data_IF_214987488044
#
_entry.id   IF_214987488044
#
_cell.length_a   1.000
_cell.length_b   1.000
_cell.length_c   1.000
_cell.angle_alpha   90.00
_cell.angle_beta   90.00
_cell.angle_gamma   90.00
#
_symmetry.space_group_name_H-M   'P 1'
#
loop_
_entity.id
_entity.type
_entity.pdbx_description
1 polymer ?
#
# COMPACT_ATOMS: atom_id res chain seq x y z
N UNK A 1 -1.10 -5.01 3.52
CA UNK A 1 -1.69 -4.60 3.24
C UNK A 1 -3.53 -4.80 3.12
N UNK A 2 -4.24 -3.62 2.88
CA UNK A 2 -5.79 -3.86 2.78
C UNK A 2 -6.14 -2.78 1.30
N UNK A 3 -6.74 -3.34 0.82
CA UNK A 3 -6.76 -2.70 -1.01
C UNK A 3 -8.53 -3.15 -0.89
N UNK A 4 -9.35 -2.29 -1.50
CA UNK A 4 -10.62 -1.83 -1.67
C UNK A 4 -10.68 -1.78 -3.17
N UNK A 5 -11.74 -2.31 -3.59
CA UNK A 5 -11.94 -2.15 -5.06
C UNK A 5 -13.31 -2.42 -5.09
N UNK A 6 -13.98 -1.15 -5.66
CA UNK A 6 -15.28 -0.90 -5.79
C UNK A 6 -15.62 -1.12 -7.41
N UNK A 7 -16.58 -1.98 -7.19
CA UNK A 7 -17.44 -2.41 -8.84
C UNK A 7 -18.85 -1.99 -9.00
N UNK A 8 -19.54 -1.14 -9.74
CA UNK A 8 -20.97 -1.90 -10.28
C UNK A 8 -21.17 -2.75 -11.08
N UNK A 9 -21.81 -3.35 -10.39
CA UNK A 9 -21.97 -4.74 -10.51
C UNK A 9 -23.11 -5.48 -10.75
N UNK A 10 -24.08 -5.54 -11.52
CA UNK A 10 -25.12 -5.88 -12.30
C UNK A 10 -25.73 -7.40 -12.19
N UNK A 11 -24.67 -7.90 -11.43
CA UNK A 11 -24.73 -9.43 -11.96
C UNK A 11 -24.68 -10.36 -10.30
N UNK A 12 -25.57 -11.45 -10.90
CA UNK A 12 -25.01 -12.25 -9.59
C UNK A 12 -23.84 -12.55 -8.75
N UNK A 13 -23.34 -12.44 -7.15
CA UNK A 13 -22.52 -12.79 -7.25
C UNK A 13 -21.71 -14.40 -7.26
N UNK A 14 -22.14 -15.25 -7.56
CA UNK A 14 -21.92 -16.46 -8.10
C UNK A 14 -20.87 -16.47 -8.85
N UNK A 15 -20.79 -15.39 -10.33
CA UNK A 15 -20.04 -15.85 -11.35
C UNK A 15 -18.42 -15.22 -10.44
N UNK A 16 -18.59 -14.02 -9.54
CA UNK A 16 -17.58 -13.55 -8.98
C UNK A 16 -16.68 -14.94 -8.49
N UNK A 17 -16.93 -16.32 -8.13
CA UNK A 17 -16.48 -16.87 -7.56
C UNK A 17 -15.86 -18.12 -8.44
N UNK A 18 -16.26 -18.44 -9.69
CA UNK A 18 -16.30 -19.45 -10.53
C UNK A 18 -14.66 -19.02 -11.33
N UNK A 19 -14.03 -17.80 -11.45
CA UNK A 19 -12.93 -17.46 -11.91
C UNK A 19 -11.79 -17.02 -10.32
N UNK A 20 -12.35 -17.10 -9.50
CA UNK A 20 -10.99 -16.81 -8.16
C UNK A 20 -10.25 -17.89 -7.99
N UNK A 21 -10.87 -19.39 -8.01
CA UNK A 21 -10.20 -20.46 -7.59
C UNK A 21 -8.91 -20.29 -8.96
N UNK A 22 -8.82 -20.83 -10.21
CA UNK A 22 -8.12 -20.97 -11.45
C UNK A 22 -6.80 -20.06 -11.09
N UNK A 23 -7.04 -18.42 -10.94
CA UNK A 23 -6.36 -17.82 -10.63
C UNK A 23 -5.40 -18.19 -9.44
N UNK A 24 -5.78 -18.39 -8.19
CA UNK A 24 -4.93 -18.59 -7.46
C UNK A 24 -4.03 -20.32 -7.01
N UNK A 25 -4.38 -20.83 -8.64
CA UNK A 25 -3.62 -22.08 -9.07
C UNK A 25 -2.24 -21.57 -8.64
N UNK A 26 -1.49 -21.01 -10.07
CA UNK A 26 -1.00 -19.80 -10.34
C UNK A 26 -0.10 -18.94 -9.10
N UNK A 27 -0.96 -18.54 -8.28
CA UNK A 27 -0.76 -17.64 -7.55
C UNK A 27 -0.74 -18.06 -6.27
N UNK A 28 -0.54 -19.46 -6.03
CA UNK A 28 -0.82 -20.53 -4.87
C UNK A 28 -0.14 -19.83 -3.09
N UNK A 29 1.07 -19.61 -3.64
CA UNK A 29 1.85 -18.36 -2.13
C UNK A 29 0.86 -17.49 -1.48
N UNK A 30 -0.61 -16.59 -2.15
CA UNK A 30 -1.43 -16.40 -1.92
C UNK A 30 -2.27 -17.13 -1.34
N UNK A 31 -2.22 -18.41 -1.39
CA UNK A 31 -3.23 -19.22 -0.74
C UNK A 31 -2.25 -20.21 0.43
N UNK A 32 -1.10 -19.27 0.72
CA UNK A 32 -0.20 -20.35 1.29
C UNK A 32 -0.42 -19.68 3.09
N UNK A 33 0.25 -20.24 3.93
CA UNK A 33 0.46 -20.21 5.36
C UNK A 33 1.83 -19.69 5.58
N UNK A 34 1.60 -18.50 6.12
CA UNK A 34 3.11 -17.88 6.70
C UNK A 34 3.63 -18.99 8.11
N UNK A 35 4.36 -19.36 8.11
CA UNK A 35 5.17 -20.41 9.26
C UNK A 35 6.19 -19.70 9.56
N UNK A 36 5.99 -19.02 10.51
CA UNK A 36 7.52 -19.04 12.06
C UNK A 36 7.65 -19.77 13.37
N UNK A 37 8.99 -20.87 12.55
CA UNK A 37 9.31 -21.13 13.79
C UNK A 37 10.29 -20.41 14.25
N UNK A 38 10.60 -21.30 15.54
CA UNK A 38 11.84 -20.66 16.81
C UNK A 38 13.00 -20.50 15.80
N UNK A 39 13.78 -19.81 16.58
CA UNK A 39 15.57 -19.36 16.01
C UNK A 39 15.83 -20.27 16.45
N UNK A 40 16.52 -20.99 15.52
CA UNK A 40 17.51 -20.42 14.24
C UNK A 40 17.00 -20.17 13.22
N UNK A 41 15.51 -21.59 13.08
CA UNK A 41 15.04 -21.14 11.76
C UNK A 41 14.76 -20.33 11.24
N UNK A 42 14.18 -19.98 9.89
CA UNK A 42 14.28 -18.72 8.91
C UNK A 42 12.27 -19.42 8.86
N UNK A 43 11.44 -18.10 8.92
CA UNK A 43 10.04 -17.85 8.05
C UNK A 43 9.89 -18.45 6.93
N UNK A 44 9.19 -19.37 6.36
CA UNK A 44 8.92 -19.59 5.35
C UNK A 44 7.17 -19.58 4.71
N UNK A 45 7.07 -19.32 3.82
CA UNK A 45 5.71 -19.34 3.02
C UNK A 45 4.93 -20.96 2.96
N UNK A 46 4.33 -22.01 3.55
CA UNK A 46 4.21 -23.19 3.10
C UNK A 46 2.63 -23.50 2.83
N UNK A 47 2.29 -23.77 1.26
CA UNK A 47 1.29 -24.63 0.88
C UNK A 47 1.10 -26.15 1.31
N UNK A 48 0.31 -26.18 1.99
CA UNK A 48 -0.56 -27.61 2.04
C UNK A 48 -1.67 -27.80 1.96
N UNK A 49 -1.81 -28.57 0.83
CA UNK A 49 -3.15 -29.60 0.24
C UNK A 49 -4.25 -29.86 1.81
N UNK A 50 -5.19 -29.10 1.55
CA UNK A 50 -6.01 -29.36 2.67
C UNK A 50 -5.84 -28.31 3.86
N UNK A 51 -4.96 -27.60 4.04
CA UNK A 51 -4.63 -26.94 5.39
C UNK A 51 -4.59 -25.52 4.69
N UNK A 52 -4.21 -25.34 3.80
CA UNK A 52 -4.22 -23.96 3.14
C UNK A 52 -5.33 -23.35 2.58
N UNK A 53 -6.45 -22.20 3.23
CA UNK A 53 -7.17 -21.75 2.52
C UNK A 53 -6.97 -20.60 2.62
N UNK A 54 -8.08 -19.29 1.69
CA UNK A 54 -8.30 -18.22 1.53
C UNK A 54 -9.63 -18.10 2.73
N UNK A 55 -9.76 -17.09 3.46
CA UNK A 55 -10.92 -17.17 3.76
C UNK A 55 -11.21 -15.99 2.96
N UNK A 56 -12.87 -16.49 3.18
CA UNK A 56 -13.89 -15.51 2.05
C UNK A 56 -14.87 -15.57 2.95
N UNK A 57 -15.11 -14.07 3.31
CA UNK A 57 -16.59 -14.06 3.67
C UNK A 57 -17.29 -12.99 3.02
N UNK A 58 -19.09 -12.74 2.95
CA UNK A 58 -19.61 -12.32 1.97
C UNK A 58 -20.49 -11.93 3.22
N UNK A 59 -21.01 -10.40 2.70
CA UNK A 59 -21.89 -9.74 3.23
C UNK A 59 -22.25 -8.59 2.74
N UNK A 60 -23.65 -8.98 3.04
CA UNK A 60 -24.79 -7.91 2.28
C UNK A 60 -24.62 -6.44 3.16
N UNK A 61 -24.54 -5.34 2.77
CA UNK A 61 -24.50 -3.56 3.00
C UNK A 61 -25.39 -2.86 2.62
N UNK A 62 -26.01 -2.41 3.69
CA UNK A 62 -27.39 -1.54 3.11
C UNK A 62 -26.43 0.40 3.42
N UNK A 63 -25.05 -0.12 3.22
CA UNK A 63 -24.76 1.43 2.89
C UNK A 63 -24.71 2.05 1.50
N UNK A 64 -24.61 3.31 1.57
CA UNK A 64 -24.72 3.34 0.08
C UNK A 64 -23.51 3.37 -1.01
N UNK A 65 -23.33 2.93 -1.90
CA UNK A 65 -22.19 2.41 -2.59
C UNK A 65 -21.29 3.41 -3.03
N UNK A 66 -22.27 4.53 -3.73
CA UNK A 66 -21.79 5.77 -4.43
C UNK A 66 -21.02 6.90 -3.81
N UNK A 67 -22.22 6.88 -2.46
CA UNK A 67 -21.26 7.72 -1.32
C UNK A 67 -19.61 6.73 -0.95
N UNK A 68 -19.63 5.62 -0.63
CA UNK A 68 -18.36 4.94 -0.31
C UNK A 68 -17.19 4.91 -1.06
N UNK A 69 -17.80 4.87 -2.39
CA UNK A 69 -16.81 5.18 -3.57
C UNK A 69 -16.40 6.03 -4.00
N UNK A 70 -16.95 7.39 -3.29
CA UNK A 70 -16.62 8.81 -3.78
C UNK A 70 -15.24 9.47 -3.64
N UNK A 71 -15.05 10.49 -4.28
CA UNK A 71 -13.53 10.95 -3.68
C UNK A 71 -13.81 12.25 -2.88
N UNK A 72 -14.80 12.36 -2.64
CA UNK A 72 -14.75 13.59 -1.40
C UNK A 72 -14.21 12.75 0.18
N UNK A 73 -14.17 14.00 0.75
CA UNK A 73 -13.62 13.42 1.90
C UNK A 73 -14.62 12.87 3.15
N UNK A 74 -14.28 11.61 3.68
CA UNK A 74 -15.54 10.51 4.33
C UNK A 74 -14.97 10.44 5.52
N UNK A 75 -15.49 10.36 6.72
CA UNK A 75 -15.04 9.45 7.75
C UNK A 75 -14.50 7.82 7.71
N UNK A 76 -13.15 8.13 8.17
CA UNK A 76 -13.07 6.54 8.12
C UNK A 76 -13.41 5.45 8.48
N UNK A 77 -14.55 5.51 9.71
CA UNK A 77 -15.61 4.98 10.07
C UNK A 77 -16.80 4.56 9.37
N UNK A 78 -16.72 5.53 8.47
CA UNK A 78 -17.75 5.32 7.59
C UNK A 78 -18.05 4.22 6.47
N UNK A 79 -16.28 3.55 6.10
CA UNK A 79 -16.35 2.79 5.95
C UNK A 79 -16.93 1.56 7.07
N UNK A 80 -18.12 0.49 6.36
CA UNK A 80 -18.40 -0.51 7.21
C UNK A 80 -16.85 -1.51 7.41
N UNK A 81 -17.11 -2.51 8.13
CA UNK A 81 -15.85 -3.33 8.76
C UNK A 81 -15.81 -4.16 7.43
N UNK A 82 -14.92 -3.35 6.74
CA UNK A 82 -14.42 -3.93 5.09
C UNK A 82 -13.11 -4.30 5.33
N UNK A 83 -13.01 -5.10 6.63
CA UNK A 83 -11.63 -5.68 7.11
C UNK A 83 -12.05 -7.65 7.18
N UNK A 84 -11.33 -7.93 6.04
CA UNK A 84 -11.59 -9.52 5.98
C UNK A 84 -11.20 -9.75 7.21
N UNK A 85 -11.73 -10.80 8.22
CA UNK A 85 -11.14 -11.57 9.45
C UNK A 85 -10.06 -12.54 8.94
N UNK A 86 -8.86 -11.70 9.58
CA UNK A 86 -8.26 -13.54 9.16
C UNK A 86 -8.08 -14.29 10.46
N UNK A 87 -8.29 -15.24 10.05
CA UNK A 87 -8.28 -16.06 10.98
C UNK A 87 -7.05 -16.16 12.39
N UNK A 88 -6.70 -15.85 13.64
CA UNK A 88 -5.50 -15.84 14.27
C UNK A 88 -4.84 -17.15 14.18
N UNK A 89 -3.86 -16.06 14.52
CA UNK A 89 -2.33 -17.35 14.55
C UNK A 89 -2.35 -18.20 14.94
N UNK A 90 -2.18 -19.30 14.79
CA UNK A 90 -2.57 -21.09 15.34
C UNK A 90 -1.21 -21.46 15.89
N UNK A 91 -1.09 -21.93 16.59
CA UNK A 91 0.49 -22.98 17.12
C UNK A 91 0.60 -24.13 17.00
N UNK A 92 1.18 -24.38 15.76
CA UNK A 92 1.27 -25.70 14.50
C UNK A 92 2.61 -26.34 15.71
N UNK A 93 2.28 -27.17 17.09
CA UNK A 93 3.12 -27.48 17.64
C UNK A 93 4.16 -26.54 18.06
N UNK A 94 5.78 -26.00 17.49
CA UNK A 94 6.34 -25.21 18.32
C UNK A 94 6.36 -24.32 17.49
N UNK A 95 6.08 -23.62 16.01
CA UNK A 95 5.80 -23.01 15.08
C UNK A 95 4.46 -21.84 14.86
N UNK A 96 4.65 -20.82 14.79
CA UNK A 96 3.36 -19.83 14.76
C UNK A 96 2.73 -19.98 12.93
N UNK A 97 1.70 -20.28 13.13
CA UNK A 97 1.24 -20.45 11.55
C UNK A 97 0.40 -19.14 11.35
N UNK A 98 0.52 -18.48 10.41
CA UNK A 98 -0.73 -17.63 10.15
C UNK A 98 -1.11 -17.50 8.29
N UNK A 99 -2.93 -17.44 8.30
CA UNK A 99 -2.59 -17.01 6.80
C UNK A 99 -2.05 -15.89 5.94
N UNK A 100 -2.08 -15.93 5.09
CA UNK A 100 -1.19 -14.62 4.55
C UNK A 100 -2.40 -13.81 3.48
N UNK A 101 -3.46 -14.08 2.86
CA UNK A 101 -4.69 -13.51 2.07
C UNK A 101 -5.90 -13.95 2.95
N UNK A 102 -6.57 -12.73 2.99
CA UNK A 102 -8.16 -12.83 3.00
C UNK A 102 -8.98 -12.17 2.28
N UNK A 103 -10.17 -12.59 1.84
CA UNK A 103 -10.96 -11.90 0.49
C UNK A 103 -12.74 -11.58 1.62
N UNK A 104 -12.87 -10.30 1.67
CA UNK A 104 -14.13 -10.05 1.97
C UNK A 104 -15.06 -9.64 0.59
N UNK A 105 -15.98 -10.02 0.31
CA UNK A 105 -16.93 -9.24 -0.82
C UNK A 105 -18.42 -9.02 -0.26
N UNK A 106 -18.44 -7.71 -0.14
CA UNK A 106 -19.56 -6.67 0.31
C UNK A 106 -20.11 -6.59 -0.72
N UNK A 107 -21.51 -6.97 -0.54
CA UNK A 107 -22.89 -6.81 -1.79
C UNK A 107 -23.56 -5.63 -1.50
N UNK A 108 -23.46 -4.84 -2.21
CA UNK A 108 -24.57 -3.78 -2.15
C UNK A 108 -25.63 -4.03 -2.86
N UNK A 109 -26.87 -4.04 -2.62
CA UNK A 109 -28.02 -4.66 -3.26
C UNK A 109 -28.61 -3.09 -4.45
N UNK A 110 -28.51 -3.70 -5.86
CA UNK A 110 -29.26 -2.47 -6.70
C UNK A 110 -27.79 -1.53 -6.82
N UNK A 111 -26.70 -1.85 -6.28
CA UNK A 111 -25.80 -1.22 -6.69
C UNK A 111 -24.37 -1.38 -7.32
N UNK A 112 -23.99 -2.74 -6.21
CA UNK A 112 -22.68 -3.11 -7.00
C UNK A 112 -21.74 -4.25 -6.00
N UNK A 113 -20.91 -4.18 -5.86
CA UNK A 113 -19.62 -4.63 -4.90
C UNK A 113 -18.68 -3.79 -4.53
N UNK A 114 -18.35 -4.56 -2.67
CA UNK A 114 -16.48 -3.96 -2.73
C UNK A 114 -16.15 -5.18 -2.47
N UNK A 115 -14.87 -5.37 -3.32
CA UNK A 115 -13.55 -6.40 -2.70
C UNK A 115 -12.64 -5.60 -1.90
N UNK A 116 -12.47 -6.31 -1.14
CA UNK A 116 -11.47 -6.20 0.36
C UNK A 116 -10.45 -7.43 0.38
N UNK A 117 -9.21 -6.94 -0.31
CA UNK A 117 -7.92 -7.82 0.07
C UNK A 117 -7.24 -7.42 1.27
N UNK A 118 -7.05 -8.54 1.68
CA UNK A 118 -5.99 -8.28 2.94
C UNK A 118 -5.05 -8.79 2.91
N UNK A 119 -3.91 -8.68 2.29
CA UNK A 119 -2.14 -9.31 2.23
C UNK A 119 -1.12 -8.80 3.17
N UNK A 120 -1.13 -9.74 4.09
CA UNK A 120 -0.21 -9.60 5.23
C UNK A 120 1.62 -9.54 5.13
N UNK A 121 1.52 -11.07 3.79
CA UNK A 121 3.39 -10.97 4.04
C UNK A 121 3.30 -11.59 2.42
N UNK A 122 2.25 -11.90 1.79
CA UNK A 122 2.30 -12.57 0.62
C UNK A 122 2.74 -12.06 -0.56
N UNK A 123 2.50 -10.71 -0.48
CA UNK A 123 3.31 -10.20 -2.01
C UNK A 123 3.73 -8.66 -1.47
N UNK A 124 4.19 -8.08 -2.56
CA UNK A 124 4.43 -6.39 -2.22
C UNK A 124 2.99 -5.36 -3.57
N UNK A 125 3.15 -4.80 -3.74
CA UNK A 125 2.15 -4.18 -4.45
C UNK A 125 1.76 -4.47 -5.78
N UNK A 126 3.33 -4.85 -6.77
CA UNK A 126 3.63 -4.96 -7.92
C UNK A 126 3.32 -6.80 -8.01
N UNK A 127 3.00 -7.65 -7.06
CA UNK A 127 2.88 -8.56 -7.58
C UNK A 127 1.17 -8.94 -7.04
N UNK A 128 0.86 -8.18 -5.81
CA UNK A 128 -0.56 -8.20 -5.81
C UNK A 128 -1.38 -7.88 -6.98
N UNK A 129 -0.70 -6.36 -7.58
CA UNK A 129 -1.27 -5.97 -8.89
C UNK A 129 -1.15 -6.91 -10.14
N UNK A 130 -0.25 -7.72 -9.83
CA UNK A 130 -0.26 -8.63 -11.17
C UNK A 130 -1.23 -9.42 -10.89
N UNK A 131 -1.37 -10.37 -9.83
CA UNK A 131 -2.55 -11.40 -9.25
C UNK A 131 -4.01 -10.07 -9.71
N UNK A 132 -4.29 -9.55 -9.59
CA UNK A 132 -5.32 -8.86 -9.50
C UNK A 132 -5.50 -8.44 -11.24
N UNK A 133 -4.32 -8.30 -12.13
CA UNK A 133 -4.80 -8.04 -13.45
C UNK A 133 -4.70 -9.75 -14.36
N UNK A 134 -4.28 -10.59 -13.95
CA UNK A 134 -4.06 -12.26 -14.11
C UNK A 134 -5.45 -12.93 -13.77
N UNK A 135 -6.41 -12.22 -12.63
CA UNK A 135 -7.69 -12.53 -12.27
C UNK A 135 -8.47 -11.60 -13.41
N UNK A 136 -8.40 -10.46 -13.35
CA UNK A 136 -9.40 -9.65 -14.37
C UNK A 136 -9.37 -9.96 -15.37
N UNK A 137 -8.62 -10.58 -16.37
CA UNK A 137 -8.24 -11.52 -17.38
C UNK A 137 -9.09 -12.84 -17.97
N UNK A 138 -8.82 -13.59 -16.48
CA UNK A 138 -9.37 -14.64 -16.69
C UNK A 138 -10.78 -14.49 -16.52
N UNK A 139 -11.31 -13.53 -15.73
CA UNK A 139 -12.88 -13.18 -15.82
C UNK A 139 -13.33 -12.54 -17.01
N UNK A 140 -12.95 -11.85 -17.79
CA UNK A 140 -13.05 -11.52 -19.11
C UNK A 140 -13.27 -12.65 -20.03
N UNK A 141 -12.28 -13.59 -19.75
CA UNK A 141 -11.96 -14.71 -20.77
C UNK A 141 -12.82 -16.13 -20.94
N UNK A 142 -13.64 -16.31 -18.99
CA UNK A 142 -14.96 -17.11 -18.72
C UNK A 142 -14.14 -18.13 -18.23
N UNK A 143 -12.76 -17.98 -17.72
CA UNK A 143 -11.92 -18.75 -17.28
C UNK A 143 -10.72 -19.39 -18.33
N UNK A 144 -11.00 -19.03 -19.38
CA UNK A 144 -9.49 -19.56 -20.04
C UNK A 144 -8.03 -19.29 -19.58
N UNK A 145 -7.63 -20.05 -19.05
CA UNK A 145 -5.94 -19.59 -18.60
C UNK A 145 -5.02 -19.79 -19.70
N UNK A 146 -5.54 -19.55 -20.89
CA UNK A 146 -4.17 -20.56 -21.76
C UNK A 146 -3.89 -18.74 -22.27
N UNK A 147 -4.54 -17.69 -22.12
CA UNK A 147 -4.15 -16.33 -22.46
C UNK A 147 -3.47 -15.66 -20.71
N UNK A 148 -3.32 -16.49 -19.84
CA UNK A 148 -2.68 -15.53 -18.80
C UNK A 148 -1.22 -15.67 -19.05
N UNK A 149 -0.61 -16.97 -19.27
CA UNK A 149 0.37 -17.40 -19.87
C UNK A 149 1.07 -16.45 -21.37
N UNK A 150 0.09 -16.31 -22.54
CA UNK A 150 0.43 -15.34 -23.68
C UNK A 150 0.24 -13.88 -23.30
N UNK A 151 -0.31 -13.34 -22.25
CA UNK A 151 -0.81 -11.67 -22.30
C UNK A 151 -0.13 -11.12 -21.22
N UNK A 152 0.43 -11.88 -20.36
CA UNK A 152 0.47 -11.59 -18.41
C UNK A 152 1.66 -12.09 -18.34
N UNK A 153 1.81 -13.44 -18.90
CA UNK A 153 3.12 -14.41 -18.32
C UNK A 153 2.77 -14.68 -16.52
N UNK A 154 3.10 -15.92 -16.35
CA UNK A 154 2.78 -16.52 -15.25
C UNK A 154 4.16 -16.09 -14.20
N UNK A 155 3.51 -15.84 -12.92
CA UNK A 155 4.32 -15.60 -11.68
C UNK A 155 5.67 -17.09 -11.29
N UNK A 156 6.98 -16.52 -11.26
CA UNK A 156 7.92 -17.17 -10.49
C UNK A 156 7.60 -17.22 -9.26
N UNK A 157 8.20 -18.58 -9.15
CA UNK A 157 8.11 -18.64 -7.56
C UNK A 157 9.83 -19.16 -7.12
N UNK A 158 10.67 -19.04 -7.71
CA UNK A 158 12.09 -19.67 -7.83
C UNK A 158 12.70 -18.63 -7.58
N UNK A 159 13.17 -18.69 -5.88
CA UNK A 159 14.02 -17.66 -5.34
C UNK A 159 15.40 -17.70 -5.13
N UNK A 160 15.44 -19.01 -5.66
CA UNK A 160 17.25 -19.27 -6.29
C UNK A 160 18.00 -17.83 -6.73
N UNK A 161 17.54 -17.63 -7.48
CA UNK A 161 17.87 -16.13 -8.18
C UNK A 161 18.10 -15.10 -7.51
N UNK A 162 17.45 -15.03 -6.58
CA UNK A 162 17.58 -13.77 -5.34
C UNK A 162 18.95 -14.14 -4.00
N UNK A 163 20.04 -13.68 -4.92
CA UNK A 163 21.58 -13.57 -4.27
C UNK A 163 21.47 -12.93 -3.11
N UNK A 164 21.73 -13.24 -1.78
CA UNK A 164 22.33 -12.79 -0.15
C UNK A 164 23.89 -12.95 -0.33
N UNK A 165 24.55 -12.21 -0.46
CA UNK A 165 26.01 -12.37 -1.16
C UNK A 165 26.45 -11.49 0.59
N UNK A 166 25.50 -10.93 1.22
CA UNK A 166 25.98 -9.76 2.18
C UNK A 166 25.17 -10.32 3.55
N UNK A 167 24.35 -11.56 3.75
CA UNK A 167 24.01 -12.01 4.86
C UNK A 167 22.96 -10.79 5.20
N UNK A 168 22.21 -10.11 3.78
CA UNK A 168 21.41 -9.45 4.71
C UNK A 168 20.15 -9.55 5.01
N UNK A 169 19.72 -11.14 4.89
CA UNK A 169 18.32 -11.70 5.33
C UNK A 169 18.39 -12.14 6.37
N UNK A 170 19.66 -12.15 7.26
CA UNK A 170 19.75 -12.62 8.62
C UNK A 170 19.50 -11.18 9.70
N UNK A 171 20.20 -10.42 8.83
CA UNK A 171 19.90 -8.93 9.57
C UNK A 171 18.46 -8.21 9.45
N UNK A 172 17.80 -8.24 8.66
CA UNK A 172 16.72 -8.41 8.50
C UNK A 172 15.56 -9.38 9.46
N UNK A 173 15.94 -10.15 9.32
CA UNK A 173 14.95 -11.18 10.29
C UNK A 173 15.49 -10.90 11.53
N UNK A 174 16.40 -11.23 11.87
CA UNK A 174 16.53 -10.09 13.37
C UNK A 174 15.99 -8.89 13.72
N UNK A 175 16.39 -7.90 13.09
CA UNK A 175 15.30 -6.57 13.02
C UNK A 175 13.85 -6.91 13.01
N UNK A 176 13.27 -7.96 12.53
CA UNK A 176 11.77 -8.63 12.24
C UNK A 176 11.66 -8.60 13.39
N UNK A 177 12.51 -9.98 14.27
CA UNK A 177 12.09 -10.72 15.08
C UNK A 177 12.31 -9.79 16.31
N UNK A 178 13.53 -9.00 16.35
CA UNK A 178 13.17 -7.46 17.75
C UNK A 178 12.19 -6.63 17.34
N UNK A 179 11.40 -6.05 16.88
CA UNK A 179 9.76 -5.60 15.70
C UNK A 179 8.83 -6.44 16.73
N UNK A 180 8.73 -7.58 16.49
CA UNK A 180 7.92 -8.89 16.55
C UNK A 180 7.52 -9.06 17.93
N UNK A 181 8.86 -8.81 18.74
CA UNK A 181 8.80 -9.23 20.40
C UNK A 181 8.55 -8.17 21.35
N UNK A 182 9.07 -7.13 20.53
CA UNK A 182 8.73 -5.49 21.15
C UNK A 182 7.34 -5.37 21.11
N UNK A 183 6.80 -5.21 20.17
CA UNK A 183 4.69 -5.81 19.83
C UNK A 183 4.50 -6.57 20.74
N UNK A 184 4.96 -7.54 21.28
CA UNK A 184 4.47 -8.54 21.70
C UNK A 184 4.26 -8.59 23.54
N UNK A 185 5.52 -7.81 24.18
CA UNK A 185 5.37 -7.90 25.30
C UNK A 185 4.54 -7.12 26.59
N UNK A 186 4.06 -6.06 25.81
CA UNK A 186 2.41 -5.24 25.74
C UNK A 186 1.38 -5.05 25.75
N UNK A 187 0.96 -6.12 25.22
CA UNK A 187 -0.45 -6.64 24.56
C UNK A 187 -1.22 -7.66 24.26
N UNK A 188 -0.78 -8.29 25.72
CA UNK A 188 -2.18 -9.88 25.57
C UNK A 188 -3.17 -8.89 26.10
N UNK A 189 -4.26 -9.42 25.17
CA UNK A 189 -5.67 -8.66 24.69
C UNK A 189 -6.03 -7.26 23.97
N UNK A 190 -5.05 -7.17 23.08
CA UNK A 190 -5.54 -6.19 21.75
C UNK A 190 -6.33 -6.60 21.20
N UNK A 191 -7.74 -6.40 20.88
CA UNK A 191 -8.54 -7.10 19.38
C UNK A 191 -8.00 -5.90 18.87
N UNK A 192 -7.78 -6.39 17.27
CA UNK A 192 -7.53 -5.66 16.20
C UNK A 192 -8.83 -4.17 16.55
N UNK A 193 -9.98 -4.58 17.23
CA UNK A 193 -10.65 -3.44 17.21
C UNK A 193 -10.10 -1.90 18.14
N UNK A 194 -9.47 -2.46 18.83
CA UNK A 194 -8.41 -0.78 20.07
C UNK A 194 -7.85 -0.07 18.65
N UNK A 195 -7.23 -0.26 17.89
CA UNK A 195 -6.66 0.23 16.60
C UNK A 195 -7.22 1.27 15.70
N UNK A 196 -8.39 0.83 15.57
CA UNK A 196 -9.24 1.31 14.72
C UNK A 196 -10.31 2.67 15.43
N UNK A 197 -10.27 2.33 16.87
CA UNK A 197 -10.94 3.66 17.99
C UNK A 197 -10.12 5.25 17.49
N UNK A 198 -9.03 4.57 17.63
CA UNK A 198 -7.74 5.72 18.07
C UNK A 198 -7.70 6.44 16.28
N UNK A 199 -8.11 5.95 15.62
CA UNK A 199 -8.62 6.84 14.30
C UNK A 199 -10.04 7.04 13.27
N UNK A 200 -10.88 6.62 14.53
CA UNK A 200 -12.42 6.53 14.12
C UNK A 200 -12.82 8.13 13.77
N UNK A 201 -12.09 8.84 13.67
CA UNK A 201 -12.21 10.43 13.73
C UNK A 201 -11.52 10.74 12.41
N UNK A 202 -10.24 9.99 11.81
CA UNK A 202 -9.71 10.29 10.95
C UNK A 202 -10.41 10.40 9.41
N UNK A 203 -10.57 11.24 8.50
CA UNK A 203 -11.40 11.58 7.27
C UNK A 203 -10.46 10.97 6.15
N UNK A 204 -11.02 10.20 5.22
CA UNK A 204 -10.39 9.73 4.06
C UNK A 204 -10.69 10.55 2.81
N UNK A 205 -10.13 11.14 1.79
CA UNK A 205 -10.34 11.65 0.83
C UNK A 205 -9.17 11.34 -0.02
N UNK A 206 -9.68 11.75 -1.58
CA UNK A 206 -9.13 11.00 -2.91
C UNK A 206 -8.67 12.35 -3.40
N UNK A 207 -7.46 12.82 -3.72
CA UNK A 207 -7.08 14.16 -4.85
C UNK A 207 -6.85 13.67 -5.57
N UNK A 208 -6.64 13.97 -7.40
CA UNK A 208 -7.12 13.89 -8.24
C UNK A 208 -6.02 14.88 -8.86
N UNK A 209 -5.14 14.70 -9.15
CA UNK A 209 -3.85 15.70 -9.99
C UNK A 209 -4.10 15.13 -11.02
N UNK A 210 -4.39 16.53 -11.84
CA UNK A 210 -4.74 16.35 -13.44
C UNK A 210 -3.47 17.38 -13.59
N UNK A 211 -2.51 17.00 -14.57
CA UNK A 211 -1.47 17.64 -15.74
C UNK A 211 -0.32 18.54 -14.53
N UNK A 212 -0.29 17.86 -13.62
CA UNK A 212 1.24 18.56 -12.94
C UNK A 212 2.54 18.69 -13.42
N UNK A 213 2.81 18.40 -14.75
CA UNK A 213 3.99 18.37 -15.86
C UNK A 213 4.24 19.51 -16.48
N UNK A 214 2.82 20.01 -17.50
CA UNK A 214 3.22 20.95 -18.40
C UNK A 214 3.55 22.64 -17.63
N UNK A 215 3.29 23.06 -16.54
CA UNK A 215 2.85 24.00 -15.80
C UNK A 215 4.39 24.23 -15.26
N UNK A 216 5.55 22.78 -15.55
CA UNK A 216 6.46 23.78 -14.31
C UNK A 216 7.63 23.05 -16.03
N UNK A 217 7.71 23.05 -17.18
CA UNK A 217 8.60 22.97 -18.22
C UNK A 217 8.73 24.19 -19.01
N UNK A 218 8.42 25.17 -18.34
CA UNK A 218 8.62 26.43 -18.64
C UNK A 218 9.79 27.39 -18.42
N UNK A 219 10.57 26.79 -17.40
CA UNK A 219 11.53 27.78 -17.49
C UNK A 219 12.80 27.21 -17.84
N UNK A 220 13.26 27.96 -18.82
CA UNK A 220 14.20 28.45 -19.66
C UNK A 220 15.52 27.70 -19.10
N UNK A 221 15.91 28.52 -17.94
CA UNK A 221 17.34 28.29 -17.37
C UNK A 221 17.68 26.91 -16.86
N UNK A 222 16.66 26.42 -16.54
CA UNK A 222 17.35 25.74 -15.49
C UNK A 222 18.26 24.02 -15.94
N UNK A 223 18.96 23.24 -15.42
CA UNK A 223 19.59 22.39 -16.13
C UNK A 223 18.61 21.10 -15.86
N UNK A 224 18.85 19.83 -16.94
CA UNK A 224 18.28 18.85 -17.07
C UNK A 224 18.02 18.36 -15.98
N UNK A 225 16.89 18.42 -15.10
CA UNK A 225 16.38 17.66 -14.26
C UNK A 225 15.39 16.49 -14.73
N UNK A 226 15.82 15.05 -14.24
CA UNK A 226 14.50 14.63 -14.59
C UNK A 226 13.45 14.44 -13.32
N UNK A 227 12.36 15.21 -13.83
CA UNK A 227 11.59 15.50 -12.95
C UNK A 227 10.13 14.95 -13.54
N UNK A 228 10.25 13.41 -12.56
CA UNK A 228 8.92 12.59 -12.97
C UNK A 228 7.61 13.49 -12.48
N UNK A 229 6.31 12.87 -12.89
CA UNK A 229 4.96 13.62 -12.61
C UNK A 229 5.01 12.67 -11.24
N UNK A 230 5.92 11.79 -10.45
CA UNK A 230 5.91 11.12 -9.17
C UNK A 230 6.53 12.23 -8.26
N UNK A 231 7.47 12.53 -8.73
CA UNK A 231 8.50 13.48 -7.75
C UNK A 231 7.47 14.89 -7.98
N UNK A 232 7.19 15.47 -8.83
CA UNK A 232 6.12 16.29 -8.27
C UNK A 232 4.93 16.34 -7.58
N UNK A 233 4.43 15.53 -7.55
CA UNK A 233 3.05 14.77 -6.70
C UNK A 233 3.92 14.54 -5.13
N UNK A 234 4.53 14.21 -4.96
CA UNK A 234 5.07 13.81 -4.04
C UNK A 234 5.63 15.13 -3.07
N UNK A 235 5.99 16.15 -4.25
CA UNK A 235 6.51 17.36 -3.02
C UNK A 235 5.16 18.33 -3.47
N UNK A 236 3.72 17.89 -3.70
CA UNK A 236 3.26 19.01 -3.46
C UNK A 236 2.58 18.30 -2.64
N UNK A 237 2.44 17.01 -2.02
CA UNK A 237 1.52 16.38 -1.06
C UNK A 237 2.53 16.85 -0.33
N UNK A 238 4.27 16.82 0.32
CA UNK A 238 5.18 17.15 1.11
C UNK A 238 4.71 18.39 1.68
N UNK A 239 4.46 19.67 0.82
CA UNK A 239 4.20 21.15 1.38
C UNK A 239 2.99 21.42 1.70
N UNK A 240 1.91 20.55 0.95
CA UNK A 240 0.48 20.86 1.70
C UNK A 240 0.81 20.52 3.00
N UNK A 241 1.17 18.86 3.19
CA UNK A 241 1.29 18.63 4.59
C UNK A 241 1.79 19.82 5.53
N UNK A 242 2.99 19.72 5.11
CA UNK A 242 3.96 21.05 6.10
C UNK A 242 3.13 22.30 6.51
N UNK A 243 2.39 23.08 5.46
CA UNK A 243 1.52 23.98 5.24
C UNK A 243 0.45 24.24 6.26
N UNK A 244 -0.47 22.31 6.41
CA UNK A 244 -1.64 22.12 7.63
C UNK A 244 -1.35 22.37 9.10
N UNK A 245 -0.05 21.62 8.73
CA UNK A 245 0.45 21.63 10.17
C UNK A 245 0.95 23.17 11.10
N UNK A 246 1.66 24.26 9.96
CA UNK A 246 1.98 25.41 10.81
C UNK A 246 0.45 25.82 10.64
N UNK A 247 -0.83 25.51 10.12
CA UNK A 247 -2.02 26.54 10.26
C UNK A 247 -2.56 25.72 11.77
N UNK A 248 -2.23 24.63 11.47
CA UNK A 248 -2.86 23.70 13.28
C UNK A 248 -2.23 24.56 14.34
N UNK A 249 -0.83 24.64 14.25
CA UNK A 249 -0.32 24.90 15.39
C UNK A 249 -0.56 26.90 15.90
N UNK A 250 -0.31 27.54 14.66
CA UNK A 250 -1.01 28.51 14.95
C UNK A 250 -2.31 29.00 15.74
N UNK A 251 -3.64 27.91 15.56
CA UNK A 251 -4.67 27.67 15.99
C UNK A 251 -4.95 27.41 17.34
N UNK A 252 -3.44 26.57 17.65
CA UNK A 252 -3.91 25.59 18.67
C UNK A 252 -2.65 26.77 19.79
N UNK A 253 -3.21 27.49 20.95
CA UNK A 253 -2.73 28.86 21.52
C UNK A 253 -1.38 27.87 22.88
N UNK A 254 -0.62 26.46 21.98
CA UNK A 254 0.02 26.04 23.17
C UNK A 254 1.55 26.74 22.94
N UNK A 255 1.91 27.24 24.13
CA UNK A 255 3.41 27.88 24.31
C UNK A 255 4.27 26.48 23.35
N UNK A 256 5.06 26.85 22.59
CA UNK A 256 5.82 25.81 21.92
C UNK A 256 6.99 25.78 22.46
N UNK A 257 7.66 24.66 22.91
CA UNK A 257 8.71 24.24 22.70
C UNK A 257 9.97 24.53 21.67
N UNK A 258 11.25 25.39 21.93
CA UNK A 258 11.57 26.30 21.12
C UNK A 258 12.77 25.50 20.24
N UNK A 259 12.53 24.04 19.89
CA UNK A 259 13.34 23.38 19.15
C UNK A 259 13.01 23.10 17.47
N UNK A 260 13.75 23.08 16.75
CA UNK A 260 13.59 22.56 15.62
C UNK A 260 12.58 21.43 14.91
N UNK A 261 11.16 21.49 14.36
CA UNK A 261 10.58 20.54 13.97
C UNK A 261 11.23 20.04 12.43
N UNK A 262 11.24 19.00 12.97
CA UNK A 262 11.49 17.86 11.47
C UNK A 262 10.61 17.06 10.76
N UNK A 263 10.82 17.18 9.96
CA UNK A 263 9.22 16.78 8.35
C UNK A 263 10.16 15.72 7.90
N UNK A 264 9.57 14.37 8.01
CA UNK A 264 10.27 13.19 7.44
C UNK A 264 9.24 13.29 6.35
N UNK A 265 9.42 13.06 5.07
CA UNK A 265 8.87 12.43 3.71
C UNK A 265 9.49 11.36 3.68
N UNK A 266 8.81 10.01 3.24
CA UNK A 266 9.08 8.87 2.62
C UNK A 266 8.43 7.96 1.74
N UNK A 267 9.17 7.18 0.63
CA UNK A 267 8.50 6.59 0.06
C UNK A 267 9.07 5.28 -0.23
N UNK A 268 8.30 4.15 -0.54
CA UNK A 268 8.92 2.83 -1.01
C UNK A 268 9.26 2.72 -2.98
N UNK A 269 10.43 2.51 -2.82
CA UNK A 269 11.09 2.28 -4.21
C UNK A 269 11.04 0.34 -4.28
N UNK A 270 10.55 0.31 -5.94
CA UNK A 270 10.90 -1.20 -6.14
C UNK A 270 11.97 -1.12 -7.16
N UNK A 271 12.74 -2.37 -6.28
CA UNK A 271 14.04 -2.89 -7.20
C UNK A 271 13.83 -3.97 -8.65
N UNK A 272 13.97 -3.47 -9.19
CA UNK A 272 13.75 -4.25 -10.76
C UNK A 272 15.02 -3.94 -11.91
N UNK A 273 15.77 -2.96 -12.01
CA UNK A 273 16.84 -3.01 -12.78
C UNK A 273 17.48 -1.60 -12.52
N UNK A 274 18.62 -1.78 -12.85
CA UNK A 274 19.98 -2.99 -13.08
C UNK A 274 21.45 -2.62 -12.20
N UNK A 275 21.97 -3.08 -11.38
CA UNK A 275 22.98 -3.42 -10.76
C UNK A 275 23.10 -5.05 -11.16
N UNK A 276 23.69 -5.19 -11.95
CA UNK A 276 24.48 -6.48 -12.90
C UNK A 276 23.87 -8.01 -12.95
N UNK A 277 22.56 -8.32 -12.13
CA UNK A 277 21.55 -9.28 -12.33
C UNK A 277 20.22 -8.85 -13.11
N UNK A 278 19.66 -9.22 -14.15
CA UNK A 278 18.77 -9.00 -14.65
C UNK A 278 17.53 -10.09 -14.00
N UNK A 279 16.95 -9.17 -12.64
CA UNK A 279 15.95 -9.71 -12.41
C UNK A 279 14.74 -9.09 -13.11
N UNK A 280 13.65 -10.24 -13.79
CA UNK A 280 12.81 -9.77 -14.94
C UNK A 280 11.46 -9.56 -13.71
N UNK A 281 10.30 -8.97 -14.38
CA UNK A 281 9.20 -8.18 -13.22
C UNK A 281 8.19 -9.49 -12.45
N UNK A 282 9.51 -10.36 -12.52
CA UNK A 282 8.07 -12.07 -12.39
C UNK A 282 8.34 -12.47 -11.41
N UNK A 283 9.80 -11.88 -11.02
CA UNK A 283 10.54 -12.68 -9.52
C UNK A 283 10.75 -12.14 -8.31
N UNK A 284 9.87 -11.54 -8.22
CA UNK A 284 9.84 -10.85 -6.38
C UNK A 284 8.53 -10.98 -5.70
N UNK A 285 10.07 -12.04 -4.30
CA UNK A 285 8.73 -11.67 -3.19
C UNK A 285 9.66 -10.98 -1.88
N UNK A 286 9.12 -10.00 -2.45
CA UNK A 286 9.30 -8.28 -1.66
C UNK A 286 11.16 -7.90 -1.96
N UNK A 287 10.96 -7.37 -2.89
CA UNK A 287 12.39 -6.11 -3.22
C UNK A 287 12.07 -4.68 -3.32
N UNK A 288 12.09 -4.01 -1.82
CA UNK A 288 11.44 -2.50 -1.24
C UNK A 288 12.82 -1.84 -0.56
N UNK A 289 13.13 -1.26 -1.24
CA UNK A 289 14.01 -0.29 -0.60
C UNK A 289 12.81 0.99 0.03
N UNK A 290 13.68 1.79 0.83
CA UNK A 290 13.18 2.91 1.68
C UNK A 290 13.72 4.42 1.58
N UNK A 291 13.22 5.03 0.67
CA UNK A 291 14.01 6.33 0.36
C UNK A 291 13.06 7.80 1.16
N UNK A 292 14.46 8.54 2.15
CA UNK A 292 13.64 9.32 3.41
C UNK A 292 14.13 10.55 2.80
N UNK A 293 13.65 11.54 2.48
CA UNK A 293 14.46 13.21 2.55
C UNK A 293 13.79 13.92 3.57
N UNK A 294 14.44 14.77 4.29
CA UNK A 294 14.57 15.60 5.30
C UNK A 294 14.29 17.10 5.24
N UNK A 295 13.75 17.86 5.56
CA UNK A 295 13.72 19.26 5.28
C UNK A 295 13.65 19.95 6.72
N UNK A 296 14.21 21.20 6.95
CA UNK A 296 13.89 22.17 8.17
C UNK A 296 12.46 23.02 7.32
N UNK A 297 11.96 23.03 8.36
CA UNK A 297 10.79 23.98 8.25
C UNK A 297 10.81 25.25 7.22
N UNK A 298 11.48 26.25 7.59
CA UNK A 298 11.54 27.11 6.63
C UNK A 298 12.32 27.11 5.54
N UNK A 299 12.76 25.90 4.82
CA UNK A 299 13.33 25.18 3.92
C UNK A 299 12.01 24.82 2.92
N UNK A 300 11.19 24.02 3.27
CA UNK A 300 10.05 23.40 2.84
C UNK A 300 8.93 24.19 2.58
N UNK A 301 8.94 25.51 3.46
CA UNK A 301 7.68 26.43 3.05
C UNK A 301 8.49 27.72 2.36
N UNK A 302 9.65 28.11 2.37
CA UNK A 302 9.81 28.98 1.43
C UNK A 302 10.03 30.55 2.03
N UNK A 303 11.32 31.10 2.37
CA UNK A 303 11.00 32.33 2.78
C UNK A 303 10.32 33.25 2.07
N UNK A 304 9.45 34.22 2.45
CA UNK A 304 8.24 34.87 2.17
C UNK A 304 8.86 35.43 0.68
N UNK A 305 8.24 35.17 -0.37
CA UNK A 305 8.32 36.34 -1.59
C UNK A 305 7.59 37.87 -0.83
N UNK A 306 8.72 38.16 -0.73
CA UNK A 306 8.36 40.33 0.15
C UNK A 306 8.62 40.75 -1.53
N UNK A 307 7.34 41.17 -1.54
CA UNK A 307 6.99 42.21 -2.56
C UNK A 307 7.15 43.45 -2.45
N UNK A 308 8.92 43.95 -2.66
CA UNK A 308 9.13 45.12 -2.32
C UNK A 308 10.39 45.41 -3.30
N UNK A 309 10.17 45.53 -4.48
CA UNK A 309 11.39 45.35 -5.59
C UNK A 309 11.06 45.63 -7.42
N UNK A 310 10.14 47.08 -7.41
CA UNK A 310 9.85 47.73 -8.48
C UNK A 310 9.33 49.02 -8.44
N UNK A 311 9.83 49.53 -7.76
CA UNK A 311 9.94 51.54 -8.03
C UNK A 311 11.28 51.97 -9.12
N UNK A 312 10.77 51.74 -9.89
CA UNK A 312 11.72 52.07 -11.39
C UNK A 312 11.94 53.99 -11.14
N UNK A 313 12.73 54.72 -10.58
CA UNK A 313 12.78 55.95 -10.85
C UNK A 313 13.00 56.28 -12.42
N UNK A 314 11.93 57.20 -13.14
CA UNK A 314 11.83 57.64 -13.83
C UNK A 314 10.97 58.97 -13.64
N UNK A 315 11.75 60.21 -13.27
CA UNK A 315 11.42 61.15 -13.70
C UNK A 315 12.87 61.93 -14.53
N UNK A 316 11.89 62.54 -16.05
CA UNK A 316 13.32 63.12 -16.63
C UNK A 316 12.54 64.75 -17.39
N UNK A 317 13.32 65.35 -16.34
CA UNK A 317 13.85 66.85 -17.31
C UNK A 317 14.73 67.43 -16.81
#
# INVERSE_FOLDING_TARGET
MQSLYFYEFPHPTNHFFETLLPTLQHFFPLAANLVCPPPPAMPHILFTEGDSSVPLTIVDSAANFHSLSANHPQPVRALPRFVPELPPTRVGGVARVSPLLALQVTVFPNAGICLVWFNHAAADGREFHHFMKSRALVCKTGGDLTRLDSDLQLPSHDRTAIKDPDGLDRVLLDTWRCLASSTCNDREDVEPVVLLDSHADNVRATLVLRCVTNQLASDENSRPFYISTFVVACALIWVSLAKSEEITEKNSSVDDDDGPNYYYFGFVAGLSKPSRVSITSDRLWKLLDWVFRTGEEEGVVGRKWDRRGCEGHSEGS
#
